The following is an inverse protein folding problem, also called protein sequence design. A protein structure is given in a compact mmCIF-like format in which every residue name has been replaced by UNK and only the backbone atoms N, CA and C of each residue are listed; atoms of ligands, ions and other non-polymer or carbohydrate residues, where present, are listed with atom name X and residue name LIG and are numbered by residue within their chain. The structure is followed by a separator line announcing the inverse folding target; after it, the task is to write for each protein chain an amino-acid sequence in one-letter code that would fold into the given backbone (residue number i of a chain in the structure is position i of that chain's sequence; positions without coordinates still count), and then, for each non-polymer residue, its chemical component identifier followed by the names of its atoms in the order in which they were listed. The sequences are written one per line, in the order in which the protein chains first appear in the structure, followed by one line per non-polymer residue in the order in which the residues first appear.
data_IF_492571855784
#
_entry.id   IF_492571855784
#
_cell.length_a   1.000
_cell.length_b   1.000
_cell.length_c   1.000
_cell.angle_alpha   90.00
_cell.angle_beta   90.00
_cell.angle_gamma   90.00
#
_symmetry.space_group_name_H-M   'P 1'
#
loop_
_entity.id
_entity.type
_entity.pdbx_description
1 polymer ?
#
# COMPACT_ATOMS: atom_id res chain seq x y z
N UNK A 1 48.38 2.02 8.59
CA UNK A 1 47.71 0.88 7.85
C UNK A 1 46.59 0.74 8.82
N UNK A 2 46.39 0.30 10.14
CA UNK A 2 45.53 -0.21 11.18
C UNK A 2 44.46 0.92 11.68
N UNK A 3 45.10 1.52 11.83
CA UNK A 3 43.79 3.34 11.84
C UNK A 3 42.88 3.90 10.23
N UNK A 4 43.19 3.37 9.39
CA UNK A 4 42.60 3.23 8.06
C UNK A 4 41.98 2.60 8.24
N UNK A 5 42.12 1.18 8.12
CA UNK A 5 40.91 0.11 8.04
C UNK A 5 40.22 0.34 9.28
N UNK A 6 40.08 0.62 10.34
CA UNK A 6 39.16 0.92 11.40
C UNK A 6 38.51 1.84 10.83
N UNK A 7 38.78 2.97 10.41
CA UNK A 7 38.11 4.03 10.07
C UNK A 7 37.08 3.86 8.57
N UNK A 8 37.58 2.81 7.87
CA UNK A 8 36.73 2.27 6.56
C UNK A 8 35.71 1.42 7.14
N UNK A 9 36.36 0.43 8.04
CA UNK A 9 35.08 -0.28 8.79
C UNK A 9 34.30 0.60 9.53
N UNK A 10 34.52 1.81 10.31
CA UNK A 10 33.30 2.30 10.76
C UNK A 10 32.14 3.00 9.63
N UNK A 11 32.63 3.48 8.58
CA UNK A 11 31.81 3.72 7.17
C UNK A 11 31.47 2.89 6.65
N UNK A 12 32.11 1.83 7.03
CA UNK A 12 31.09 0.76 6.24
C UNK A 12 29.74 0.17 7.19
N UNK A 13 30.02 0.30 8.55
CA UNK A 13 28.94 0.05 9.70
C UNK A 13 27.71 1.10 9.35
N UNK A 14 28.11 2.60 9.66
CA UNK A 14 27.43 4.03 9.49
C UNK A 14 26.43 3.52 7.99
N UNK A 15 27.08 2.81 6.61
CA UNK A 15 26.49 3.11 5.51
C UNK A 15 25.39 2.05 5.37
N UNK A 16 25.84 0.66 5.84
CA UNK A 16 24.62 -0.45 6.04
C UNK A 16 23.66 0.29 7.23
N UNK A 17 24.26 0.63 8.46
CA UNK A 17 22.98 1.01 9.16
C UNK A 17 22.29 2.28 8.80
N UNK A 18 22.35 2.95 7.89
CA UNK A 18 21.56 3.86 7.07
C UNK A 18 20.70 3.45 6.33
N UNK A 19 21.49 2.33 5.09
CA UNK A 19 20.57 1.40 4.59
C UNK A 19 19.32 0.83 4.60
N UNK A 20 19.68 0.04 6.19
CA UNK A 20 18.75 -0.25 6.95
C UNK A 20 17.62 0.28 7.24
N UNK A 21 17.71 1.43 7.44
CA UNK A 21 17.37 1.71 8.60
C UNK A 21 16.02 2.95 7.38
N UNK A 22 16.72 3.28 6.13
CA UNK A 22 16.48 3.87 5.55
C UNK A 22 15.14 3.01 4.58
N UNK A 23 15.31 1.13 4.47
CA UNK A 23 14.51 0.61 4.14
C UNK A 23 13.51 -0.26 4.83
N UNK A 24 13.90 0.06 6.10
CA UNK A 24 12.77 -0.23 7.64
C UNK A 24 12.20 0.83 7.67
N UNK A 25 11.95 1.81 7.10
CA UNK A 25 11.50 3.50 7.46
C UNK A 25 10.73 3.82 6.62
N UNK A 26 11.17 3.09 5.10
CA UNK A 26 10.75 3.23 3.63
C UNK A 26 8.89 3.36 3.81
N UNK A 27 8.36 4.27 3.60
CA UNK A 27 6.64 4.47 3.77
C UNK A 27 5.96 5.35 2.38
N UNK A 28 5.69 4.55 1.33
CA UNK A 28 4.84 4.91 0.51
C UNK A 28 4.14 5.93 0.11
N UNK A 29 3.00 5.84 1.10
CA UNK A 29 2.18 6.82 1.73
C UNK A 29 2.69 7.74 2.67
N UNK A 30 1.94 9.09 2.47
CA UNK A 30 3.07 10.39 3.21
C UNK A 30 1.30 11.12 3.80
N UNK A 31 1.48 11.92 4.78
CA UNK A 31 0.58 12.74 5.18
C UNK A 31 -0.74 13.55 4.37
N UNK A 32 -0.41 14.02 3.28
CA UNK A 32 -0.94 14.44 2.12
C UNK A 32 -1.83 13.42 1.72
N UNK A 33 -1.38 12.27 1.34
CA UNK A 33 -1.99 10.81 0.84
C UNK A 33 -3.02 10.76 1.40
N UNK A 34 -3.06 10.51 2.56
CA UNK A 34 -4.40 10.17 4.02
C UNK A 34 -5.14 11.05 3.89
N UNK A 35 -5.02 12.76 3.93
CA UNK A 35 -6.00 13.53 3.51
C UNK A 35 -6.57 13.41 2.00
N UNK A 36 -6.41 12.96 1.32
CA UNK A 36 -6.63 12.70 -0.22
C UNK A 36 -7.58 11.02 0.01
N UNK A 37 -7.03 10.12 0.72
CA UNK A 37 -8.23 9.04 1.20
C UNK A 37 -9.11 9.43 1.55
N UNK A 38 -9.16 9.84 3.41
CA UNK A 38 -10.12 10.19 3.98
C UNK A 38 -10.57 11.80 4.37
N UNK A 39 -11.87 12.01 4.38
CA UNK A 39 -12.37 13.13 4.26
C UNK A 39 -12.11 14.29 5.43
N UNK A 40 -11.24 15.15 5.31
CA UNK A 40 -10.78 16.31 6.34
C UNK A 40 -10.04 15.53 7.47
N UNK A 41 -9.29 14.24 6.90
CA UNK A 41 -8.18 13.64 7.63
C UNK A 41 -7.47 14.57 8.69
N UNK A 42 -6.69 14.66 9.43
CA UNK A 42 -5.92 14.89 10.44
C UNK A 42 -5.80 14.59 11.74
N UNK A 43 -5.47 12.93 11.58
CA UNK A 43 -5.22 11.90 12.68
C UNK A 43 -3.86 11.10 12.32
N UNK A 44 -3.22 10.88 13.71
CA UNK A 44 -1.52 10.30 13.36
C UNK A 44 -1.73 8.74 12.95
N UNK A 45 -1.02 8.40 11.69
CA UNK A 45 -0.67 7.65 11.20
C UNK A 45 0.85 6.76 11.41
N UNK A 46 0.60 5.33 11.69
CA UNK A 46 2.00 4.52 12.06
C UNK A 46 1.78 3.20 10.58
N UNK A 47 3.28 3.13 10.02
CA UNK A 47 3.18 2.12 9.42
C UNK A 47 3.40 0.62 10.47
N UNK A 48 2.18 -0.16 10.78
CA UNK A 48 2.45 -1.30 11.72
C UNK A 48 2.86 -2.13 10.98
N UNK A 49 3.36 -2.75 9.73
CA UNK A 49 3.58 -3.34 9.16
C UNK A 49 4.07 -3.17 7.93
N UNK A 50 5.35 -3.32 6.66
CA UNK A 50 5.30 -3.63 5.66
C UNK A 50 5.88 -5.12 4.45
N UNK A 51 5.53 -5.44 3.66
CA UNK A 51 6.19 -6.70 2.99
C UNK A 51 6.51 -6.45 1.29
N UNK A 52 7.19 -6.53 1.14
CA UNK A 52 8.05 -6.85 -0.31
C UNK A 52 8.13 -7.92 -0.91
N UNK A 53 8.00 -7.95 -2.10
CA UNK A 53 8.32 -9.06 -3.06
C UNK A 53 7.21 -9.95 -3.00
N UNK A 54 5.83 -9.87 -2.56
CA UNK A 54 4.86 -10.58 -2.37
C UNK A 54 4.84 -12.02 -3.87
N UNK A 55 5.48 -11.55 -4.93
CA UNK A 55 5.82 -12.19 -5.96
C UNK A 55 6.61 -11.71 -7.17
N UNK A 56 7.34 -12.43 -8.37
CA UNK A 56 7.55 -12.05 -9.21
C UNK A 56 6.60 -12.71 -10.34
N UNK A 57 5.71 -12.15 -11.18
CA UNK A 57 5.11 -12.07 -12.08
C UNK A 57 6.02 -12.73 -12.90
N UNK A 58 5.65 -13.31 -14.24
CA UNK A 58 5.90 -13.84 -15.67
C UNK A 58 6.42 -12.70 -16.27
N UNK A 59 5.99 -11.65 -16.06
CA UNK A 59 6.22 -9.87 -16.58
C UNK A 59 6.79 -8.79 -15.87
N UNK A 60 7.73 -9.60 -14.81
CA UNK A 60 8.75 -8.94 -14.28
C UNK A 60 8.09 -8.13 -12.68
N UNK A 61 6.39 -7.86 -12.82
CA UNK A 61 6.13 -6.96 -12.13
C UNK A 61 6.14 -7.10 -10.27
N UNK A 62 6.62 -5.75 -9.54
CA UNK A 62 6.31 -5.99 -8.00
C UNK A 62 5.68 -5.83 -7.40
N UNK A 63 5.20 -6.38 -6.24
CA UNK A 63 4.23 -6.88 -5.19
C UNK A 63 4.80 -6.34 -4.16
N UNK A 64 3.92 -5.04 -3.45
CA UNK A 64 4.37 -4.64 -2.04
C UNK A 64 2.95 -4.62 -1.09
N UNK A 65 2.82 -4.89 -0.11
CA UNK A 65 1.68 -4.43 0.90
C UNK A 65 2.24 -3.90 1.83
N UNK A 66 1.81 -2.44 2.53
CA UNK A 66 1.75 -1.75 3.54
C UNK A 66 0.45 -2.09 4.20
N UNK A 67 0.45 -2.03 5.42
CA UNK A 67 -0.87 -1.85 6.72
C UNK A 67 -0.20 -0.50 7.64
N UNK A 68 -1.61 0.02 7.41
CA UNK A 68 -1.14 1.27 8.36
C UNK A 68 -2.07 1.02 9.63
N UNK A 69 -2.24 2.09 10.92
CA UNK A 69 -3.02 2.18 11.76
C UNK A 69 -3.15 3.36 11.76
N UNK A 70 -4.61 4.18 11.99
CA UNK A 70 -4.94 5.12 11.66
C UNK A 70 -5.65 5.48 12.37
N UNK A 71 -6.01 6.85 13.24
CA UNK A 71 -6.82 7.83 13.89
C UNK A 71 -7.63 8.40 13.08
N UNK A 72 -8.97 8.34 13.85
CA UNK A 72 -10.06 9.39 13.32
C UNK A 72 -10.36 9.73 11.91
N UNK A 73 -9.79 8.56 11.09
CA UNK A 73 -10.34 7.89 10.03
C UNK A 73 -11.67 8.26 9.51
N UNK A 74 -12.73 9.11 8.84
CA UNK A 74 -14.13 8.92 8.66
C UNK A 74 -13.82 8.96 6.87
N UNK A 75 -14.79 7.88 6.75
CA UNK A 75 -15.40 7.20 5.17
C UNK A 75 -16.18 8.51 4.48
N UNK A 76 -16.31 8.52 3.54
CA UNK A 76 -17.20 9.30 2.83
C UNK A 76 -16.76 9.15 1.23
N UNK A 77 -18.42 8.81 0.95
CA UNK A 77 -18.84 8.16 -0.59
C UNK A 77 -17.95 9.18 -1.76
N UNK A 78 -17.83 10.30 -1.64
CA UNK A 78 -16.87 11.29 -2.23
C UNK A 78 -15.43 10.98 -2.26
N UNK A 79 -15.10 10.55 -1.23
CA UNK A 79 -13.91 10.14 -1.44
C UNK A 79 -13.09 8.74 -1.63
N UNK A 80 -12.27 8.25 -2.07
CA UNK A 80 -10.76 9.13 -2.20
C UNK A 80 -10.96 10.37 -3.44
N UNK A 81 -10.16 11.29 -3.11
CA UNK A 81 -9.96 12.36 -4.28
C UNK A 81 -8.65 12.56 -5.15
N UNK A 82 -8.62 11.40 -5.80
CA UNK A 82 -6.97 11.41 -6.97
C UNK A 82 -6.98 12.58 -8.10
N UNK A 83 -6.34 13.05 -7.49
CA UNK A 83 -5.70 14.17 -8.85
C UNK A 83 -4.50 13.85 -9.78
N UNK A 84 -3.19 13.17 -8.50
CA UNK A 84 -2.24 12.70 -8.51
C UNK A 84 -2.31 11.15 -7.83
N UNK A 85 -1.23 10.33 -8.22
CA UNK A 85 -0.87 9.18 -7.25
C UNK A 85 0.10 8.42 -7.50
N UNK A 86 1.33 8.86 -6.16
CA UNK A 86 2.40 8.09 -6.77
C UNK A 86 3.59 8.72 -7.56
N UNK A 87 3.20 9.85 -8.06
CA UNK A 87 4.04 10.76 -9.04
C UNK A 87 2.88 10.50 -10.35
N UNK A 88 1.99 9.38 -10.57
CA UNK A 88 1.34 9.55 -11.63
C UNK A 88 0.51 10.45 -11.76
N UNK A 89 0.09 11.00 -12.88
CA UNK A 89 -0.91 12.12 -13.22
C UNK A 89 -1.96 11.27 -13.56
N UNK A 90 -3.22 11.43 -12.89
CA UNK A 90 -4.48 10.76 -12.97
C UNK A 90 -4.94 11.37 -14.35
N UNK A 91 -5.11 10.28 -15.42
CA UNK A 91 -6.05 10.98 -17.14
C UNK A 91 -7.14 10.27 -17.38
N UNK A 92 -7.92 10.13 -18.26
CA UNK A 92 -9.09 9.54 -18.98
C UNK A 92 -8.96 8.20 -18.63
N UNK A 93 -7.85 7.81 -19.21
CA UNK A 93 -7.54 6.10 -18.94
C UNK A 93 -7.39 5.69 -17.85
N UNK A 94 -6.82 6.56 -16.65
CA UNK A 94 -7.04 5.79 -15.32
C UNK A 94 -8.25 5.28 -14.94
N UNK A 95 -8.66 4.01 -14.24
CA UNK A 95 -9.40 3.96 -13.35
C UNK A 95 -9.41 3.79 -11.93
N UNK A 96 -10.41 4.71 -11.33
CA UNK A 96 -10.39 5.09 -9.87
C UNK A 96 -11.94 4.79 -9.35
N UNK A 97 -12.14 4.12 -8.11
CA UNK A 97 -13.12 4.18 -7.22
C UNK A 97 -13.00 5.08 -6.25
N UNK A 98 -14.24 5.54 -6.02
CA UNK A 98 -14.41 6.08 -3.89
C UNK A 98 -14.36 4.57 -3.47
N UNK A 99 -14.50 5.22 -2.18
CA UNK A 99 -15.00 3.94 -0.99
C UNK A 99 -16.16 3.09 -1.28
N UNK A 100 -16.02 1.95 -1.87
CA UNK A 100 -17.24 1.05 -2.09
C UNK A 100 -17.14 0.05 -0.67
N UNK A 101 -18.23 -0.58 -0.27
CA UNK A 101 -18.20 -1.82 0.72
C UNK A 101 -18.20 -2.57 0.46
N UNK A 102 -17.26 -3.26 0.85
CA UNK A 102 -16.57 -4.79 0.88
C UNK A 102 -17.99 -5.63 0.63
N UNK A 103 -17.76 -6.69 0.41
CA UNK A 103 -17.05 -7.71 -0.68
C UNK A 103 -16.92 -6.77 -1.76
N UNK A 104 -16.04 -7.45 -2.54
CA UNK A 104 -15.79 -6.84 -3.61
C UNK A 104 -17.06 -6.84 -4.98
N UNK A 105 -17.38 -6.24 -5.81
CA UNK A 105 -18.62 -5.92 -6.75
C UNK A 105 -18.07 -6.61 -7.40
N UNK A 106 -18.42 -7.30 -8.26
CA UNK A 106 -18.12 -8.38 -9.80
C UNK A 106 -17.18 -7.82 -10.71
N UNK A 107 -17.22 -6.25 -11.24
CA UNK A 107 -16.35 -5.26 -12.22
C UNK A 107 -14.84 -5.22 -11.45
N UNK A 108 -15.36 -4.84 -9.98
CA UNK A 108 -13.58 -4.73 -9.36
C UNK A 108 -12.71 -6.02 -9.22
N UNK A 109 -13.89 -7.33 -8.66
CA UNK A 109 -13.07 -8.49 -8.50
C UNK A 109 -12.51 -8.83 -9.89
N UNK A 110 -13.36 -8.41 -10.90
CA UNK A 110 -12.67 -9.22 -12.28
C UNK A 110 -10.85 -8.38 -12.38
N UNK A 111 -11.37 -6.52 -12.52
CA UNK A 111 -10.60 -5.81 -12.76
C UNK A 111 -8.48 -6.05 -11.87
N UNK A 112 -9.19 -6.69 -10.60
CA UNK A 112 -8.07 -6.76 -9.58
C UNK A 112 -8.19 -8.21 -9.32
N UNK A 113 -8.80 -8.97 -9.80
CA UNK A 113 -7.81 -10.89 -9.79
C UNK A 113 -6.94 -11.19 -9.68
N UNK A 114 -6.08 -10.34 -11.00
CA UNK A 114 -4.85 -10.82 -10.85
C UNK A 114 -4.06 -10.12 -9.61
N UNK A 115 -3.75 -9.10 -9.38
CA UNK A 115 -3.61 -8.67 -7.85
C UNK A 115 -3.65 -8.98 -6.93
N UNK A 116 -5.06 -9.70 -6.45
CA UNK A 116 -5.52 -10.41 -5.62
C UNK A 116 -4.95 -11.48 -5.27
N UNK A 117 -4.99 -12.57 -6.53
CA UNK A 117 -4.35 -13.83 -6.91
C UNK A 117 -3.04 -14.14 -7.13
N UNK A 118 -2.48 -13.20 -7.76
CA UNK A 118 -0.77 -13.60 -7.94
C UNK A 118 -0.12 -13.50 -6.57
N UNK A 119 -0.65 -13.19 -5.75
CA UNK A 119 0.49 -13.51 -4.33
C UNK A 119 -0.84 -14.37 -3.47
N UNK A 120 -0.55 -15.41 -2.71
CA UNK A 120 -0.99 -15.91 -1.85
C UNK A 120 -0.44 -14.43 -0.20
N UNK A 121 -1.82 -13.54 -0.17
CA UNK A 121 -1.05 -12.17 0.87
C UNK A 121 -1.50 -12.80 2.26
N UNK A 122 -1.92 -14.55 2.23
CA UNK A 122 -2.30 -15.22 3.61
C UNK A 122 -1.05 -16.01 4.45
N UNK A 123 -0.07 -15.73 4.09
CA UNK A 123 1.45 -16.55 4.39
C UNK A 123 2.14 -15.29 4.35
N UNK A 124 1.85 -14.08 4.46
CA UNK A 124 2.35 -12.55 4.68
C UNK A 124 1.88 -12.74 6.31
N UNK A 125 2.74 -12.92 7.35
CA UNK A 125 2.13 -12.65 8.79
C UNK A 125 1.70 -11.32 8.74
N UNK A 126 1.76 -10.15 8.31
CA UNK A 126 1.27 -8.52 7.86
C UNK A 126 -0.04 -8.89 7.62
N UNK A 127 -0.72 -10.02 6.75
CA UNK A 127 -1.47 -10.01 5.97
C UNK A 127 -2.43 -11.02 5.86
N UNK A 128 -2.35 -11.63 7.13
CA UNK A 128 -3.04 -12.87 7.09
C UNK A 128 -4.34 -12.78 7.62
N UNK A 129 -4.80 -11.46 8.11
CA UNK A 129 -6.44 -11.77 7.50
C UNK A 129 -7.06 -11.14 6.65
N UNK A 130 -6.13 -10.51 5.76
CA UNK A 130 -6.24 -9.25 4.27
C UNK A 130 -7.83 -9.98 3.92
N UNK A 131 -7.87 -11.37 3.40
CA UNK A 131 -8.52 -11.75 2.69
C UNK A 131 -10.31 -12.01 3.50
N UNK A 132 -10.44 -12.55 5.06
CA UNK A 132 -11.40 -12.02 5.48
C UNK A 132 -11.77 -10.58 5.85
N UNK A 133 -11.08 -9.65 5.87
CA UNK A 133 -11.45 -8.16 6.27
C UNK A 133 -11.93 -7.79 4.38
N UNK A 134 -11.43 -8.61 3.75
CA UNK A 134 -11.47 -7.92 2.46
C UNK A 134 -13.44 -8.73 2.28
N UNK A 135 -13.64 -9.69 3.04
CA UNK A 135 -14.90 -10.38 2.72
C UNK A 135 -16.20 -10.07 3.93
N UNK A 136 -15.66 -8.78 4.99
CA UNK A 136 -16.46 -8.34 6.20
C UNK A 136 -17.23 -6.65 5.07
N UNK A 137 -18.38 -7.05 5.54
CA UNK A 137 -19.38 -6.12 4.62
C UNK A 137 -19.60 -4.43 5.13
N UNK A 138 -18.89 -4.27 6.55
CA UNK A 138 -18.56 -3.17 7.51
C UNK A 138 -17.09 -2.77 6.79
N UNK A 139 -16.42 -3.08 6.12
CA UNK A 139 -14.94 -3.03 5.52
C UNK A 139 -15.08 -1.86 4.24
N UNK A 140 -14.24 -1.15 3.59
CA UNK A 140 -14.48 -0.35 2.67
C UNK A 140 -13.03 -0.75 2.13
N UNK A 141 -13.30 -0.92 0.58
CA UNK A 141 -11.95 -0.66 -0.55
C UNK A 141 -12.01 0.54 -1.67
N UNK A 142 -11.46 0.81 -1.69
CA UNK A 142 -10.91 2.14 -3.34
C UNK A 142 -9.66 1.40 -3.93
N UNK A 143 -9.43 1.91 -5.20
CA UNK A 143 -8.21 1.54 -5.79
C UNK A 143 -8.02 2.45 -7.05
N UNK A 144 -7.02 2.30 -7.92
CA UNK A 144 -7.20 2.84 -8.59
C UNK A 144 -6.02 1.88 -9.52
N UNK A 145 -5.86 2.41 -10.58
CA UNK A 145 -5.59 0.90 -12.01
C UNK A 145 -5.43 1.92 -13.44
N UNK A 146 -3.81 1.93 -13.91
CA UNK A 146 -3.25 2.84 -14.72
C UNK A 146 -2.84 1.88 -15.54
N UNK A 147 -3.55 1.71 -16.79
CA UNK A 147 -3.62 1.07 -18.16
C UNK A 147 -2.58 0.35 -18.28
N UNK A 148 -2.35 -0.95 -17.42
CA UNK A 148 -2.17 -1.92 -17.09
C UNK A 148 -0.38 -2.03 -16.49
N UNK A 149 -0.06 -1.06 -16.60
CA UNK A 149 1.60 -0.64 -15.39
C UNK A 149 1.34 -0.85 -13.97
N UNK A 150 0.46 0.08 -13.45
CA UNK A 150 0.48 0.36 -11.85
C UNK A 150 -0.94 0.05 -11.41
N UNK A 151 -1.01 -0.79 -10.73
CA UNK A 151 -1.97 -0.76 -9.71
C UNK A 151 -2.13 -0.78 -8.14
N UNK A 152 -3.25 -0.03 -7.42
CA UNK A 152 -3.00 0.12 -5.97
C UNK A 152 -4.59 -0.12 -5.80
N UNK A 153 -4.39 -0.82 -4.34
CA UNK A 153 -5.47 -1.13 -4.00
C UNK A 153 -5.63 -1.10 -2.49
N UNK A 154 -6.71 -0.08 -2.37
CA UNK A 154 -6.85 0.13 -0.76
C UNK A 154 -8.10 -0.53 -0.27
N UNK A 155 -7.60 -0.89 1.46
CA UNK A 155 -8.51 -1.66 2.09
C UNK A 155 -8.65 -1.16 3.77
N UNK A 156 -9.72 -0.60 3.79
CA UNK A 156 -9.95 0.49 5.27
C UNK A 156 -10.47 -0.53 5.95
N UNK A 157 -10.18 -1.00 7.07
CA UNK A 157 -11.00 -2.05 8.18
C UNK A 157 -11.48 -1.14 9.43
N UNK A 158 -12.65 -0.91 9.20
CA UNK A 158 -13.78 -0.05 9.67
C UNK A 158 -13.22 -0.47 11.62
N UNK A 159 -13.32 -1.63 11.63
CA UNK A 159 -13.26 -1.81 13.22
C UNK A 159 -12.03 -2.43 14.09
N UNK A 160 -10.83 -2.12 13.28
CA UNK A 160 -9.68 -1.78 13.67
C UNK A 160 -8.89 -0.72 13.42
N UNK A 161 -9.83 0.45 12.72
CA UNK A 161 -8.85 1.44 12.06
C UNK A 161 -7.58 1.03 11.28
N UNK A 162 -7.87 0.25 10.39
CA UNK A 162 -6.72 -0.45 9.55
C UNK A 162 -6.80 0.21 8.52
N UNK A 163 -5.62 0.57 7.96
CA UNK A 163 -5.42 0.49 6.37
C UNK A 163 -4.55 -0.43 5.63
N UNK A 164 -5.22 -1.24 4.67
CA UNK A 164 -4.06 -1.85 3.83
C UNK A 164 -4.23 -1.41 2.23
N UNK A 165 -2.91 -0.87 1.46
CA UNK A 165 -2.45 -0.31 0.90
C UNK A 165 -1.78 -1.07 0.04
N UNK A 166 -2.16 -2.01 -1.02
CA UNK A 166 -1.30 -2.86 -1.88
C UNK A 166 -0.86 -2.46 -3.40
N UNK A 167 -0.04 -2.19 -3.92
CA UNK A 167 1.05 -1.67 -4.90
C UNK A 167 1.39 -2.59 -5.57
N UNK A 168 1.07 -3.31 -7.20
CA UNK A 168 1.69 -3.76 -8.21
C UNK A 168 2.48 -2.85 -9.58
N UNK A 169 3.49 -3.22 -9.58
CA UNK A 169 3.89 -1.73 -10.53
C UNK A 169 4.58 -2.99 -11.01
N UNK A 170 4.63 -2.36 -12.68
CA UNK A 170 5.68 -3.20 -13.90
C UNK A 170 6.72 -2.13 -14.15
N UNK A 171 7.75 -3.10 -14.58
CA UNK A 171 8.92 -2.72 -15.00
C UNK A 171 8.72 -2.38 -16.96
#
# INVERSE_FOLDING_TARGET
MKKLLLGLLVAIVIIASYLVFNEVSYSPLKENDFQKLFKGYSGSFDKTCSKDFLGLSTHGELYEIFKYSLEDAVIDRNYPKFIEWENNKITNKTIISYWKNCPLDKQSLELYRFTLTATDLSKAKCCSSFYKELSNPKNFYSYIHFDGLEDYFLLYCTDSNELYYLRRRGF
#
